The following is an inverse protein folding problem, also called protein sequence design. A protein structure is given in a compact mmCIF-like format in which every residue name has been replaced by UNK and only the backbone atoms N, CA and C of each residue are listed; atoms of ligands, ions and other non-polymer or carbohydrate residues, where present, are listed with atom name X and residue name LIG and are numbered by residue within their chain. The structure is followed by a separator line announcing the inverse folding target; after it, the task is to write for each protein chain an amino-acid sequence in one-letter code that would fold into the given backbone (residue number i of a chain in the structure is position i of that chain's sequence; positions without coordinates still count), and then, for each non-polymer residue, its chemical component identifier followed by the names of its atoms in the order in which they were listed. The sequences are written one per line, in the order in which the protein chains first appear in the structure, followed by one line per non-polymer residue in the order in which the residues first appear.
data_IF_659646448350
#
_entry.id   IF_659646448350
#
_cell.length_a   1.000
_cell.length_b   1.000
_cell.length_c   1.000
_cell.angle_alpha   90.00
_cell.angle_beta   90.00
_cell.angle_gamma   90.00
#
_symmetry.space_group_name_H-M   'P 1'
#
loop_
_entity.id
_entity.type
_entity.pdbx_description
1 polymer ?
#
# COMPACT_ATOMS: atom_id res chain seq x y z
N UNK A 1 -3.08 30.29 -49.80
CA UNK A 1 -1.97 30.76 -48.64
C UNK A 1 -1.59 29.47 -47.91
N UNK A 2 -0.61 28.72 -48.12
CA UNK A 2 -0.24 27.80 -47.00
C UNK A 2 0.51 28.20 -45.99
N UNK A 3 -0.34 28.45 -44.42
CA UNK A 3 -0.17 28.73 -43.24
C UNK A 3 1.41 27.79 -43.25
N UNK A 4 2.31 28.25 -43.02
CA UNK A 4 3.67 28.07 -42.64
C UNK A 4 3.26 27.41 -41.14
N UNK A 5 3.43 25.64 -40.97
CA UNK A 5 3.24 25.37 -39.88
C UNK A 5 4.32 25.74 -39.43
N UNK A 6 3.68 26.16 -38.19
CA UNK A 6 4.61 26.95 -36.63
C UNK A 6 5.41 26.00 -36.29
N UNK A 7 7.01 25.83 -36.00
CA UNK A 7 7.34 24.62 -35.47
C UNK A 7 7.57 24.44 -33.82
N UNK A 8 8.02 23.23 -33.39
CA UNK A 8 7.78 23.25 -31.71
C UNK A 8 8.90 24.09 -31.10
N UNK A 9 7.90 25.03 -30.12
CA UNK A 9 8.70 25.77 -29.21
C UNK A 9 9.81 24.71 -28.56
N UNK A 10 11.14 25.27 -28.80
CA UNK A 10 12.50 24.95 -28.03
C UNK A 10 12.96 25.22 -26.85
N UNK A 11 13.43 24.70 -26.00
CA UNK A 11 13.55 25.05 -24.21
C UNK A 11 14.07 26.34 -23.67
N UNK A 12 15.21 26.57 -24.67
CA UNK A 12 15.61 28.31 -25.24
C UNK A 12 14.71 29.37 -25.13
N UNK A 13 13.72 29.08 -25.37
CA UNK A 13 12.67 29.72 -26.40
C UNK A 13 11.58 30.45 -25.22
N UNK A 14 11.32 29.53 -24.57
CA UNK A 14 10.85 30.04 -23.15
C UNK A 14 11.57 31.41 -22.02
N UNK A 15 10.61 32.06 -21.42
CA UNK A 15 11.11 32.97 -20.59
C UNK A 15 11.62 32.48 -19.47
N UNK A 16 12.87 33.27 -19.08
CA UNK A 16 13.61 33.05 -17.89
C UNK A 16 12.96 32.01 -16.58
N UNK A 17 11.65 32.35 -16.38
CA UNK A 17 11.25 31.08 -14.81
C UNK A 17 10.73 30.48 -15.79
N UNK A 18 10.17 29.67 -16.92
CA UNK A 18 10.22 28.37 -17.30
C UNK A 18 10.77 27.51 -16.89
N UNK A 19 12.31 27.57 -17.52
CA UNK A 19 13.16 26.43 -17.64
C UNK A 19 13.07 25.70 -15.89
N UNK A 20 13.50 26.75 -15.13
CA UNK A 20 13.47 25.76 -13.60
C UNK A 20 12.01 25.01 -13.34
N UNK A 21 10.55 25.92 -13.71
CA UNK A 21 9.44 24.62 -13.71
C UNK A 21 9.82 23.54 -15.16
N UNK A 22 9.95 23.70 -15.90
CA UNK A 22 10.22 22.73 -16.69
C UNK A 22 11.34 21.49 -16.25
N UNK A 23 12.48 22.20 -15.83
CA UNK A 23 13.63 20.84 -15.89
C UNK A 23 13.26 20.45 -14.09
N UNK A 24 12.45 21.01 -13.05
CA UNK A 24 12.08 20.70 -11.94
C UNK A 24 10.76 19.68 -12.18
N UNK A 25 10.24 19.70 -12.79
CA UNK A 25 8.69 19.02 -13.47
C UNK A 25 9.28 17.73 -14.11
N UNK A 26 9.86 18.11 -15.00
CA UNK A 26 10.06 17.05 -16.70
C UNK A 26 11.50 16.05 -16.38
N UNK A 27 12.29 16.18 -15.76
CA UNK A 27 13.63 15.91 -15.23
C UNK A 27 13.16 15.00 -13.78
N UNK A 28 13.52 13.91 -13.74
CA UNK A 28 13.18 13.37 -12.42
C UNK A 28 15.59 13.60 -11.59
N UNK A 29 15.58 13.74 -10.89
CA UNK A 29 17.07 14.27 -10.33
C UNK A 29 18.09 12.67 -10.95
N UNK A 30 17.61 11.46 -11.19
CA UNK A 30 18.60 10.89 -11.68
C UNK A 30 18.91 10.79 -12.99
N UNK A 31 18.08 11.68 -13.33
CA UNK A 31 18.20 11.94 -15.03
C UNK A 31 18.98 13.64 -15.20
N UNK A 32 18.54 13.99 -14.11
CA UNK A 32 19.42 15.56 -14.47
C UNK A 32 20.67 15.49 -13.55
N UNK A 33 21.60 14.24 -13.07
CA UNK A 33 22.32 14.20 -12.60
C UNK A 33 23.14 13.25 -14.04
N UNK A 34 22.34 12.72 -14.09
CA UNK A 34 23.11 12.13 -15.64
C UNK A 34 23.43 12.98 -16.61
N UNK A 35 22.89 14.06 -16.75
CA UNK A 35 22.97 15.20 -17.60
C UNK A 35 23.93 15.82 -17.03
N UNK A 36 24.41 16.50 -15.90
CA UNK A 36 25.34 17.14 -14.85
C UNK A 36 26.58 16.40 -15.08
N UNK A 37 26.79 15.22 -14.62
CA UNK A 37 27.95 14.17 -14.96
C UNK A 37 28.16 14.00 -16.56
N UNK A 38 27.40 14.22 -17.36
CA UNK A 38 27.74 14.25 -18.93
C UNK A 38 28.50 15.65 -19.43
N UNK A 39 28.33 16.86 -18.82
CA UNK A 39 28.47 17.96 -18.90
C UNK A 39 29.66 18.55 -17.95
N UNK A 40 29.89 17.65 -17.05
CA UNK A 40 31.23 17.51 -16.09
C UNK A 40 31.28 18.85 -15.03
N UNK A 41 29.56 18.55 -14.50
CA UNK A 41 29.03 19.26 -13.36
C UNK A 41 30.09 18.60 -11.88
N UNK A 42 30.77 19.49 -11.50
CA UNK A 42 31.19 18.79 -9.88
C UNK A 42 30.47 19.58 -8.69
N UNK A 43 30.30 19.15 -7.97
CA UNK A 43 30.42 19.41 -6.50
C UNK A 43 31.07 19.42 -5.51
N UNK A 44 31.21 20.58 -4.76
CA UNK A 44 32.51 19.67 -3.78
C UNK A 44 32.04 19.62 -2.19
N UNK A 45 30.87 20.07 -2.02
CA UNK A 45 30.07 18.94 -1.23
C UNK A 45 29.01 18.19 -1.87
N UNK A 46 28.55 16.93 -1.53
CA UNK A 46 27.66 15.80 -1.94
C UNK A 46 26.66 16.12 -1.83
N UNK A 47 26.06 16.61 -0.54
CA UNK A 47 24.86 17.45 -0.15
C UNK A 47 24.20 18.21 -1.04
N UNK A 48 24.62 19.06 -1.68
CA UNK A 48 24.32 20.13 -2.66
C UNK A 48 24.67 19.72 -4.00
N UNK A 49 24.81 18.58 -4.53
CA UNK A 49 24.86 18.23 -5.66
C UNK A 49 23.85 18.37 -6.51
N UNK A 50 22.63 17.87 -6.05
CA UNK A 50 21.27 17.83 -7.26
C UNK A 50 21.31 19.33 -7.27
N UNK A 51 21.01 20.34 -6.10
CA UNK A 51 21.10 22.28 -6.29
C UNK A 51 21.94 22.10 -7.37
N UNK A 52 23.24 22.12 -7.21
CA UNK A 52 24.79 22.53 -7.94
C UNK A 52 23.93 21.90 -9.96
N UNK A 53 23.83 20.97 -9.69
CA UNK A 53 23.35 20.31 -10.87
C UNK A 53 21.72 20.84 -11.26
N UNK A 54 21.16 20.95 -10.87
CA UNK A 54 19.62 21.68 -11.39
C UNK A 54 20.15 23.10 -11.65
N UNK A 55 21.37 23.77 -10.80
CA UNK A 55 21.08 25.55 -11.03
C UNK A 55 22.00 25.28 -12.19
N UNK A 56 22.91 24.30 -12.44
CA UNK A 56 23.32 24.41 -13.79
C UNK A 56 22.90 24.49 -14.83
N UNK A 57 21.73 22.89 -15.41
CA UNK A 57 20.92 22.86 -16.21
C UNK A 57 19.93 24.22 -16.91
N UNK A 58 19.49 24.49 -15.48
CA UNK A 58 18.28 25.60 -15.82
C UNK A 58 19.29 26.87 -16.21
N UNK A 59 20.20 27.21 -15.97
CA UNK A 59 21.46 28.48 -16.57
C UNK A 59 21.48 28.29 -18.32
N UNK A 60 21.96 26.77 -18.18
CA UNK A 60 22.19 26.40 -19.74
C UNK A 60 21.00 26.07 -20.62
N UNK A 61 19.75 25.85 -20.32
CA UNK A 61 18.48 25.72 -20.98
C UNK A 61 18.05 26.97 -21.18
N UNK A 62 18.49 28.25 -20.73
CA UNK A 62 17.73 29.61 -20.53
C UNK A 62 18.13 30.04 -22.11
N UNK A 63 19.55 29.52 -22.96
CA UNK A 63 20.35 29.83 -23.68
C UNK A 63 20.06 28.58 -24.60
N UNK A 64 20.64 29.49 -25.91
CA UNK A 64 20.89 28.18 -26.73
C UNK A 64 22.41 27.86 -26.51
N UNK A 65 22.39 26.46 -26.17
CA UNK A 65 23.82 25.70 -25.97
C UNK A 65 23.56 24.17 -25.99
N UNK A 66 25.16 23.39 -26.36
CA UNK A 66 24.73 22.12 -26.05
C UNK A 66 24.05 21.44 -24.77
N UNK A 67 23.93 21.88 -23.65
CA UNK A 67 23.32 21.50 -22.94
C UNK A 67 21.30 21.65 -22.90
N UNK A 68 21.39 22.73 -23.36
CA UNK A 68 19.91 22.74 -23.68
C UNK A 68 19.39 22.58 -25.15
N UNK A 69 20.10 22.25 -25.91
CA UNK A 69 19.83 21.03 -27.15
C UNK A 69 19.97 19.79 -26.72
N UNK A 70 20.72 18.69 -25.54
CA UNK A 70 20.73 17.88 -25.24
C UNK A 70 19.65 17.87 -24.42
N UNK A 71 19.04 18.50 -23.65
CA UNK A 71 17.64 18.48 -22.76
C UNK A 71 17.18 18.45 -23.28
N UNK A 72 16.32 19.59 -24.44
CA UNK A 72 15.53 19.66 -24.88
C UNK A 72 15.15 17.90 -25.94
N UNK A 73 16.63 17.41 -26.64
CA UNK A 73 15.91 16.32 -27.34
C UNK A 73 15.83 14.75 -26.54
N UNK A 74 16.52 15.19 -25.04
CA UNK A 74 15.94 14.29 -24.31
C UNK A 74 14.52 14.15 -23.61
N UNK A 75 13.77 15.40 -23.69
CA UNK A 75 12.82 15.35 -23.01
C UNK A 75 11.49 15.30 -24.63
N UNK A 76 11.75 15.73 -25.49
CA UNK A 76 11.52 15.13 -27.02
C UNK A 76 11.14 13.36 -26.55
N UNK A 77 12.33 13.02 -26.73
CA UNK A 77 12.34 11.50 -26.83
C UNK A 77 11.49 11.28 -25.50
N UNK A 78 11.55 11.73 -24.39
CA UNK A 78 11.17 11.06 -23.19
C UNK A 78 9.26 11.17 -23.52
N UNK A 79 9.08 12.27 -23.97
CA UNK A 79 7.65 12.50 -24.18
C UNK A 79 6.82 12.42 -25.18
N UNK A 80 7.63 11.26 -26.46
CA UNK A 80 7.26 11.43 -27.84
C UNK A 80 5.94 11.24 -27.75
N UNK A 81 5.54 10.04 -27.26
CA UNK A 81 3.96 9.82 -27.35
C UNK A 81 2.65 10.71 -26.74
N UNK A 82 2.94 11.61 -25.23
CA UNK A 82 2.36 12.93 -25.33
C UNK A 82 2.41 13.89 -26.60
N UNK A 83 3.53 14.08 -27.21
CA UNK A 83 3.92 14.71 -28.14
C UNK A 83 2.83 14.77 -29.10
N UNK A 84 2.91 13.33 -29.78
CA UNK A 84 2.03 12.95 -30.81
C UNK A 84 0.90 13.06 -30.33
N UNK A 85 0.28 12.55 -29.10
CA UNK A 85 -1.26 12.56 -28.63
C UNK A 85 -1.44 15.07 -28.72
N UNK A 86 -0.78 15.62 -28.25
CA UNK A 86 -0.71 16.83 -28.08
C UNK A 86 -1.16 17.45 -29.74
N UNK A 87 -0.40 16.85 -30.45
CA UNK A 87 -0.38 17.51 -32.09
C UNK A 87 -1.34 17.34 -32.74
N UNK A 88 -2.86 16.37 -32.36
CA UNK A 88 -3.75 16.43 -32.38
C UNK A 88 -4.93 18.44 -31.86
N UNK A 89 -3.92 18.76 -31.32
CA UNK A 89 -4.22 19.95 -30.37
C UNK A 89 -4.30 21.22 -31.76
N UNK A 90 -4.99 21.56 -32.17
CA UNK A 90 -4.45 22.52 -33.64
C UNK A 90 -4.90 23.90 -33.10
N UNK A 91 -5.53 24.53 -31.47
CA UNK A 91 -6.41 25.36 -31.45
C UNK A 91 -5.80 25.51 -29.63
N UNK A 92 -5.64 27.11 -29.49
CA UNK A 92 -5.14 26.95 -27.93
C UNK A 92 -6.16 26.52 -26.80
N UNK A 93 -7.76 26.82 -27.25
CA UNK A 93 -8.99 26.22 -26.45
C UNK A 93 -8.42 24.56 -26.52
N UNK A 94 -8.03 23.67 -27.47
CA UNK A 94 -7.73 22.35 -27.41
C UNK A 94 -6.37 22.08 -26.51
N UNK A 95 -5.14 22.66 -26.61
CA UNK A 95 -3.95 22.34 -26.64
C UNK A 95 -4.26 22.80 -24.98
N UNK A 96 -4.91 23.63 -23.98
CA UNK A 96 -5.63 23.41 -23.01
C UNK A 96 -6.65 22.88 -21.98
N UNK A 97 -7.54 21.97 -23.28
CA UNK A 97 -7.95 20.69 -22.78
C UNK A 97 -6.92 19.83 -22.49
N UNK A 98 -6.36 19.16 -23.43
CA UNK A 98 -4.88 18.50 -23.43
C UNK A 98 -4.65 18.15 -22.26
N UNK A 99 -4.17 19.62 -21.96
CA UNK A 99 -3.03 19.96 -20.74
C UNK A 99 -4.01 19.13 -19.75
N UNK A 100 -5.41 19.51 -19.14
CA UNK A 100 -6.06 19.71 -18.30
C UNK A 100 -6.34 17.94 -17.99
N UNK A 101 -6.60 17.01 -19.45
CA UNK A 101 -6.88 15.89 -19.46
C UNK A 101 -5.34 15.43 -18.81
N UNK A 102 -4.16 15.54 -19.26
CA UNK A 102 -2.95 15.41 -18.48
C UNK A 102 -3.15 15.47 -17.18
N UNK A 103 -3.40 16.64 -16.66
CA UNK A 103 -3.48 17.04 -15.14
C UNK A 103 -4.44 15.67 -14.08
N UNK A 104 -5.46 15.94 -15.01
CA UNK A 104 -6.47 14.71 -14.45
C UNK A 104 -6.00 13.44 -14.31
N UNK A 105 -5.50 12.66 -14.95
CA UNK A 105 -4.37 11.68 -15.37
C UNK A 105 -3.19 11.29 -14.59
N UNK A 106 -2.63 12.71 -14.12
CA UNK A 106 -1.77 12.64 -13.41
C UNK A 106 -0.23 12.92 -13.90
N UNK A 107 -0.29 12.67 -15.63
CA UNK A 107 0.44 12.90 -16.42
C UNK A 107 1.06 14.43 -16.21
N UNK A 108 0.88 15.09 -15.52
CA UNK A 108 2.00 17.03 -15.07
C UNK A 108 2.84 16.45 -15.99
N UNK A 109 3.89 15.57 -15.83
CA UNK A 109 5.31 16.23 -16.53
C UNK A 109 5.41 15.79 -17.92
N UNK A 110 4.51 14.94 -18.83
CA UNK A 110 4.56 14.61 -20.26
C UNK A 110 3.85 15.44 -20.71
N UNK A 111 2.35 15.43 -20.07
CA UNK A 111 1.53 16.62 -20.74
C UNK A 111 1.93 18.20 -20.69
N UNK A 112 2.96 18.58 -20.19
CA UNK A 112 3.78 19.72 -19.48
C UNK A 112 4.31 20.18 -20.98
N UNK A 113 5.41 19.11 -20.82
CA UNK A 113 6.59 19.33 -22.02
C UNK A 113 5.29 19.75 -23.13
N UNK A 114 4.70 18.44 -23.39
CA UNK A 114 3.97 18.55 -24.49
C UNK A 114 2.92 19.68 -25.13
N UNK A 115 2.39 20.39 -24.10
CA UNK A 115 1.40 21.45 -24.38
C UNK A 115 2.05 22.62 -24.39
N UNK A 116 3.16 22.95 -23.60
CA UNK A 116 4.19 24.34 -23.49
C UNK A 116 4.84 24.48 -25.43
N UNK A 117 5.05 23.44 -25.73
CA UNK A 117 5.69 22.89 -26.83
C UNK A 117 4.98 23.21 -28.01
N UNK A 118 3.88 23.30 -27.86
CA UNK A 118 3.04 23.02 -28.97
C UNK A 118 3.01 23.81 -29.91
N UNK A 119 2.73 23.96 -30.92
CA UNK A 119 2.97 25.56 -31.90
C UNK A 119 1.50 25.92 -32.03
N UNK A 120 0.27 25.71 -31.99
CA UNK A 120 -0.80 26.46 -31.52
C UNK A 120 -1.10 26.96 -30.42
N UNK A 121 -0.40 26.66 -29.32
CA UNK A 121 -0.40 27.71 -28.10
C UNK A 121 0.01 29.15 -28.15
N UNK A 122 -0.82 29.24 -27.71
CA UNK A 122 -0.68 30.92 -27.81
C UNK A 122 0.03 31.34 -26.26
N UNK A 123 0.61 32.81 -25.63
CA UNK A 123 0.74 33.65 -24.94
C UNK A 123 0.28 33.23 -23.53
N UNK A 124 -1.22 33.28 -23.47
CA UNK A 124 -1.95 33.15 -22.54
C UNK A 124 -2.27 31.95 -21.83
N UNK A 125 -2.43 30.74 -23.16
CA UNK A 125 -2.31 29.36 -22.96
C UNK A 125 -0.89 28.78 -22.04
N UNK A 126 -0.14 29.52 -22.55
CA UNK A 126 0.97 29.55 -21.86
C UNK A 126 1.50 29.80 -20.50
N UNK A 127 1.23 30.89 -19.81
CA UNK A 127 0.89 31.76 -18.51
C UNK A 127 0.28 30.53 -18.11
N UNK A 128 -1.09 30.38 -18.67
CA UNK A 128 -2.04 29.33 -17.84
C UNK A 128 -1.43 27.98 -17.33
N UNK A 129 -0.52 27.33 -18.07
CA UNK A 129 -0.13 26.20 -17.68
C UNK A 129 0.50 26.21 -16.73
N UNK A 130 1.90 27.18 -17.06
CA UNK A 130 2.77 27.62 -16.40
C UNK A 130 2.42 27.54 -14.51
N UNK A 131 1.16 28.45 -14.74
CA UNK A 131 0.57 29.01 -13.47
C UNK A 131 0.40 27.63 -12.61
N UNK A 132 -0.46 26.58 -13.62
CA UNK A 132 -1.14 25.67 -12.78
C UNK A 132 0.37 24.67 -11.95
N UNK A 133 1.15 24.26 -13.61
CA UNK A 133 2.51 23.67 -12.08
C UNK A 133 2.74 24.47 -11.07
N UNK A 134 3.11 25.56 -11.31
CA UNK A 134 3.58 26.27 -10.20
C UNK A 134 2.80 26.23 -8.97
N UNK A 135 1.50 26.41 -9.10
CA UNK A 135 1.05 26.18 -7.62
C UNK A 135 0.93 24.75 -7.57
N UNK A 136 0.92 23.68 -8.31
CA UNK A 136 0.88 22.34 -8.01
C UNK A 136 1.90 22.48 -7.55
N UNK A 137 3.65 22.72 -7.91
CA UNK A 137 4.70 22.83 -7.01
C UNK A 137 4.95 22.95 -5.53
N UNK A 138 4.01 24.32 -5.50
CA UNK A 138 3.85 24.94 -3.83
C UNK A 138 2.95 23.94 -2.85
N UNK A 139 1.76 23.30 -3.45
CA UNK A 139 1.11 22.39 -2.44
C UNK A 139 1.77 21.10 -2.56
N UNK A 140 2.72 20.57 -3.32
CA UNK A 140 3.33 19.44 -3.53
C UNK A 140 4.58 19.61 -1.99
N UNK A 141 5.00 20.89 -2.37
CA UNK A 141 5.93 20.84 -1.18
C UNK A 141 5.57 21.49 0.13
N UNK A 142 4.07 22.00 0.42
CA UNK A 142 3.68 21.88 1.83
C UNK A 142 3.29 20.76 2.14
N UNK A 143 2.57 19.76 1.28
CA UNK A 143 1.88 18.13 1.85
C UNK A 143 3.11 17.73 2.01
N UNK A 144 3.94 17.71 1.73
CA UNK A 144 5.41 17.21 1.70
C UNK A 144 6.32 17.54 3.19
N UNK A 145 6.55 18.47 3.43
CA UNK A 145 6.46 19.30 4.58
C UNK A 145 5.77 18.51 5.66
N UNK A 146 4.42 18.41 5.72
CA UNK A 146 3.59 18.02 6.52
C UNK A 146 3.50 16.27 6.47
N UNK A 147 4.08 15.94 5.79
CA UNK A 147 4.01 14.53 5.37
C UNK A 147 5.60 13.71 6.06
N UNK A 148 6.53 14.36 5.73
CA UNK A 148 7.76 14.74 6.65
C UNK A 148 7.82 14.86 8.03
N UNK A 149 7.25 15.64 8.42
CA UNK A 149 6.76 15.87 10.47
C UNK A 149 5.79 14.71 10.90
N UNK A 150 4.96 14.17 10.19
CA UNK A 150 4.24 13.16 10.33
C UNK A 150 4.84 11.72 10.46
N UNK A 151 5.54 11.69 9.64
CA UNK A 151 6.58 10.09 9.51
C UNK A 151 7.61 10.67 10.69
N UNK A 152 8.39 11.20 10.68
CA UNK A 152 9.41 11.36 11.98
C UNK A 152 8.49 11.67 13.52
N UNK A 153 7.50 11.87 13.52
CA UNK A 153 6.52 12.00 14.62
C UNK A 153 6.08 10.38 14.87
N UNK A 154 6.03 9.66 13.78
CA UNK A 154 5.35 8.75 13.49
C UNK A 154 6.84 7.33 13.91
N UNK A 155 7.68 7.41 13.50
CA UNK A 155 9.09 6.85 13.70
C UNK A 155 9.55 6.81 14.81
N UNK A 156 9.45 8.35 16.06
CA UNK A 156 9.72 8.41 17.23
C UNK A 156 9.06 7.55 18.05
N UNK A 157 7.36 7.57 17.72
CA UNK A 157 6.32 7.01 18.62
C UNK A 157 6.57 5.30 18.88
N UNK A 158 6.89 4.85 17.29
CA UNK A 158 7.71 3.41 17.34
C UNK A 158 8.69 3.46 18.35
N UNK A 159 9.62 4.01 18.04
CA UNK A 159 10.60 3.55 18.66
C UNK A 159 10.63 3.80 20.52
N UNK A 160 10.00 4.79 20.50
CA UNK A 160 9.74 4.88 22.58
C UNK A 160 8.57 3.79 22.69
N UNK A 161 7.64 3.38 21.62
CA UNK A 161 7.06 2.05 22.17
C UNK A 161 7.76 0.55 22.22
N UNK A 162 8.88 0.17 20.79
CA UNK A 162 9.76 -0.96 21.11
C UNK A 162 11.02 -0.65 22.35
N UNK A 163 11.08 0.70 22.87
CA UNK A 163 11.66 0.27 24.15
C UNK A 163 11.23 0.06 25.18
N UNK A 164 9.48 0.49 25.14
CA UNK A 164 8.29 -0.15 26.13
C UNK A 164 8.26 -1.30 26.42
N UNK A 165 8.09 -1.65 25.28
CA UNK A 165 7.61 -3.42 25.38
C UNK A 165 9.17 -4.60 25.64
N UNK A 166 10.60 -3.81 25.39
CA UNK A 166 11.77 -4.56 25.83
C UNK A 166 11.66 -4.34 27.36
N UNK A 167 11.62 -3.33 27.81
CA UNK A 167 11.34 -3.14 29.23
C UNK A 167 10.53 -4.02 30.13
N UNK A 168 9.12 -3.82 29.35
CA UNK A 168 7.90 -4.70 29.89
C UNK A 168 8.47 -6.00 29.94
N UNK A 169 8.78 -6.85 28.41
CA UNK A 169 9.20 -8.08 28.43
C UNK A 169 10.89 -8.49 29.48
N UNK A 170 11.40 -7.49 29.51
CA UNK A 170 12.69 -7.58 30.84
C UNK A 170 11.64 -7.58 31.77
N UNK A 171 11.32 -6.93 32.47
CA UNK A 171 10.42 -6.97 33.69
C UNK A 171 9.91 -8.46 33.73
N UNK A 172 9.05 -8.67 33.16
CA UNK A 172 8.11 -10.12 32.95
C UNK A 172 8.91 -11.16 33.12
N UNK A 173 10.33 -10.94 32.98
CA UNK A 173 11.19 -12.53 32.47
C UNK A 173 11.64 -12.43 33.73
N UNK A 174 12.15 -11.45 34.55
CA UNK A 174 12.80 -11.11 35.78
C UNK A 174 11.74 -11.41 37.12
N UNK A 175 10.21 -11.06 36.77
CA UNK A 175 9.73 -11.74 38.22
C UNK A 175 8.81 -12.84 37.45
N UNK A 176 9.15 -13.45 36.35
CA UNK A 176 9.16 -15.46 36.15
C UNK A 176 10.00 -15.88 37.01
N UNK A 177 11.32 -15.37 36.51
CA UNK A 177 12.47 -15.98 37.52
C UNK A 177 12.23 -16.12 38.85
N UNK A 178 11.72 -14.95 39.81
CA UNK A 178 11.92 -15.09 41.16
C UNK A 178 10.50 -15.69 41.43
N UNK A 179 9.51 -16.11 41.03
CA UNK A 179 7.98 -16.86 41.24
C UNK A 179 8.53 -18.36 40.92
N UNK A 180 9.94 -18.49 40.10
CA UNK A 180 10.74 -19.91 40.17
C UNK A 180 11.62 -20.00 41.31
N UNK A 181 11.88 -19.41 41.97
CA UNK A 181 12.74 -19.60 43.15
C UNK A 181 11.77 -19.63 44.03
N UNK A 182 11.15 -18.93 44.02
CA UNK A 182 10.41 -19.16 45.58
C UNK A 182 9.52 -20.17 45.52
N UNK A 183 9.02 -20.52 44.16
CA UNK A 183 8.18 -22.41 44.40
C UNK A 183 9.00 -23.19 44.13
N UNK A 184 10.65 -23.24 43.99
CA UNK A 184 11.65 -24.42 44.62
C UNK A 184 11.93 -24.25 46.11
N UNK A 185 12.14 -23.10 46.27
CA UNK A 185 12.29 -23.27 48.09
C UNK A 185 11.05 -23.62 48.66
N UNK A 186 9.88 -23.38 48.83
CA UNK A 186 8.84 -23.68 49.06
C UNK A 186 8.72 -25.51 48.59
N UNK A 187 8.97 -25.87 47.98
CA UNK A 187 8.47 -27.17 47.37
C UNK A 187 10.11 -28.24 47.83
N UNK A 188 11.30 -27.47 48.48
CA UNK A 188 12.05 -27.86 49.21
C UNK A 188 11.28 -27.86 50.71
N UNK A 189 11.13 -26.69 51.29
CA UNK A 189 10.67 -26.67 52.52
C UNK A 189 9.78 -28.05 52.67
N UNK A 190 8.61 -28.57 51.94
CA UNK A 190 7.34 -28.97 51.88
C UNK A 190 8.08 -30.93 52.01
N UNK A 191 9.40 -30.94 51.03
CA UNK A 191 9.92 -31.97 51.13
C UNK A 191 10.21 -32.53 52.58
N UNK A 192 11.46 -31.67 53.21
CA UNK A 192 11.64 -31.59 54.33
C UNK A 192 10.85 -31.77 55.59
N UNK A 193 9.97 -31.02 55.21
CA UNK A 193 8.85 -31.14 56.22
C UNK A 193 8.15 -32.65 55.99
N UNK A 194 7.97 -33.28 55.29
CA UNK A 194 7.67 -34.63 54.68
C UNK A 194 8.67 -35.82 55.09
N UNK A 195 9.75 -35.67 55.03
CA UNK A 195 10.76 -36.23 55.90
C UNK A 195 11.00 -36.86 57.31
N UNK A 196 10.80 -35.15 57.93
CA UNK A 196 10.83 -35.34 59.23
C UNK A 196 9.88 -36.07 60.06
N UNK A 197 8.51 -36.20 59.48
CA UNK A 197 7.07 -36.56 59.56
C UNK A 197 7.43 -38.33 59.64
N UNK A 198 7.53 -38.69 58.39
CA UNK A 198 7.92 -39.72 58.06
C UNK A 198 9.27 -40.50 58.65
N UNK A 199 9.95 -39.78 58.91
CA UNK A 199 11.20 -40.54 59.79
C UNK A 199 10.99 -40.80 61.43
N UNK A 200 9.85 -39.98 62.09
CA UNK A 200 9.61 -40.23 63.21
C UNK A 200 8.51 -41.88 63.99
N UNK A 201 9.35 -42.55 63.99
CA UNK A 201 8.97 -43.48 65.21
C UNK A 201 7.89 -43.22 65.84
N UNK A 202 6.54 -43.93 66.05
CA UNK A 202 5.46 -44.13 66.50
C UNK A 202 5.60 -44.08 68.13
N UNK A 203 5.72 -42.89 69.05
CA UNK A 203 5.88 -42.87 70.34
C UNK A 203 4.43 -42.62 70.80
N UNK A 204 3.91 -43.02 71.36
CA UNK A 204 2.56 -42.87 72.07
C UNK A 204 2.27 -41.65 73.14
N UNK A 205 3.50 -41.01 73.45
CA UNK A 205 3.40 -40.08 74.48
C UNK A 205 3.20 -38.65 73.83
N UNK A 206 1.87 -37.79 74.73
CA UNK A 206 1.01 -36.98 74.58
C UNK A 206 1.79 -35.47 73.95
N UNK A 207 2.97 -35.68 74.30
CA UNK A 207 4.27 -34.45 73.54
C UNK A 207 4.53 -34.72 72.52
N UNK A 208 4.72 -36.07 71.75
CA UNK A 208 4.89 -36.47 70.86
C UNK A 208 3.86 -36.26 70.04
N UNK A 209 2.81 -36.46 70.66
CA UNK A 209 1.10 -35.62 69.32
C UNK A 209 1.08 -34.96 69.07
N UNK A 210 1.40 -33.78 70.27
CA UNK A 210 1.02 -32.36 70.35
C UNK A 210 2.20 -31.78 68.72
N UNK A 211 3.58 -32.56 68.93
CA UNK A 211 4.62 -32.12 68.04
C UNK A 211 3.84 -32.35 66.72
N UNK A 212 3.53 -33.62 66.76
CA UNK A 212 3.37 -34.31 65.40
C UNK A 212 2.59 -33.64 64.54
N UNK A 213 1.06 -32.77 65.09
CA UNK A 213 0.01 -32.54 64.78
C UNK A 213 0.44 -30.66 64.61
N UNK A 214 1.42 -30.16 65.17
CA UNK A 214 1.95 -28.79 64.96
C UNK A 214 2.59 -28.80 63.45
N UNK A 215 3.65 -29.94 63.33
CA UNK A 215 3.61 -30.13 61.73
C UNK A 215 3.62 -30.18 60.95
N UNK A 216 1.95 -32.03 61.44
CA UNK A 216 0.93 -31.45 59.98
C UNK A 216 0.37 -30.20 59.50
N UNK A 217 -0.02 -29.30 60.82
CA UNK A 217 -0.65 -28.18 60.77
C UNK A 217 0.34 -26.97 59.37
N UNK A 218 1.83 -26.76 59.80
CA UNK A 218 2.76 -26.39 59.37
C UNK A 218 2.61 -26.79 57.61
N UNK A 219 2.67 -28.30 58.05
CA UNK A 219 2.63 -29.40 56.26
C UNK A 219 1.56 -28.36 55.64
N UNK A 220 0.46 -28.80 56.04
CA UNK A 220 -0.97 -28.01 55.26
C UNK A 220 -0.44 -26.80 54.96
N UNK A 221 -0.61 -26.17 55.79
CA UNK A 221 -0.15 -24.61 55.41
C UNK A 221 0.84 -24.27 54.16
N UNK A 222 2.33 -25.17 54.13
CA UNK A 222 2.88 -24.77 53.32
C UNK A 222 2.22 -25.41 51.82
N UNK A 223 1.56 -26.95 52.28
CA UNK A 223 1.13 -27.33 50.84
C UNK A 223 0.31 -26.13 49.87
N UNK A 224 -0.31 -25.45 50.84
CA UNK A 224 -1.53 -24.50 50.75
C UNK A 224 -0.98 -23.61 49.72
N UNK A 225 0.67 -22.81 50.27
CA UNK A 225 0.85 -21.71 49.60
C UNK A 225 1.31 -22.38 48.72
N UNK A 226 2.24 -23.40 48.28
CA UNK A 226 3.00 -23.60 47.05
C UNK A 226 1.73 -23.84 46.00
N UNK A 227 1.00 -24.07 46.26
CA UNK A 227 -0.23 -24.98 44.86
C UNK A 227 -1.29 -23.10 44.94
N UNK A 228 -1.42 -22.26 45.71
CA UNK A 228 -1.06 -21.31 45.47
C UNK A 228 -0.34 -20.18 44.29
N UNK A 229 0.83 -20.11 44.76
CA UNK A 229 1.93 -19.82 43.94
C UNK A 229 1.95 -20.72 42.60
N UNK A 230 2.34 -21.75 42.55
CA UNK A 230 2.10 -22.27 41.81
C UNK A 230 0.77 -22.23 40.58
N UNK A 231 -0.22 -21.72 40.99
CA UNK A 231 -1.67 -21.85 40.07
C UNK A 231 -1.30 -19.84 39.03
N UNK A 232 -1.07 -19.78 40.62
CA UNK A 232 -0.53 -17.73 39.98
C UNK A 232 0.85 -17.88 39.18
N UNK A 233 1.88 -18.99 38.55
CA UNK A 233 2.99 -18.87 37.76
C UNK A 233 1.74 -19.09 36.78
N UNK A 234 0.91 -20.73 36.54
CA UNK A 234 0.42 -21.21 35.60
C UNK A 234 -0.43 -20.53 34.89
N UNK A 235 -0.98 -19.32 35.50
CA UNK A 235 -2.27 -18.26 34.83
C UNK A 235 -1.50 -16.98 34.51
N UNK A 236 -0.14 -17.11 34.61
CA UNK A 236 0.34 -15.73 34.31
C UNK A 236 1.50 -15.91 33.04
N UNK A 237 2.16 -17.40 32.84
CA UNK A 237 2.07 -18.06 31.98
C UNK A 237 1.50 -17.79 30.78
N UNK A 238 0.21 -18.13 30.84
CA UNK A 238 -1.22 -18.45 29.70
C UNK A 238 -0.75 -17.09 29.28
N UNK A 239 -1.51 -16.13 30.34
CA UNK A 239 -1.29 -14.78 29.54
C UNK A 239 0.07 -14.18 29.15
N UNK A 240 1.22 -14.59 29.56
CA UNK A 240 2.19 -14.17 28.92
C UNK A 240 2.68 -15.35 27.52
N UNK A 241 1.99 -16.14 27.17
CA UNK A 241 1.67 -17.10 26.09
C UNK A 241 1.13 -16.19 24.72
N UNK A 242 -0.26 -15.96 26.16
CA UNK A 242 -1.10 -15.25 25.29
C UNK A 242 -0.75 -13.61 24.38
N UNK A 243 0.09 -13.20 24.90
CA UNK A 243 0.57 -11.62 24.28
C UNK A 243 1.67 -11.76 23.68
N UNK A 244 1.99 -12.89 24.19
CA UNK A 244 3.77 -13.30 22.99
C UNK A 244 3.01 -13.60 21.42
N UNK A 245 2.08 -14.69 21.38
CA UNK A 245 1.02 -14.92 20.27
C UNK A 245 0.20 -13.98 19.55
N UNK A 246 0.04 -12.70 20.64
CA UNK A 246 -0.64 -11.68 19.81
C UNK A 246 0.66 -10.57 18.63
N UNK A 247 1.85 -10.46 19.65
CA UNK A 247 2.86 -9.89 19.20
C UNK A 247 3.04 -10.52 18.18
N UNK A 248 3.30 -12.05 18.07
CA UNK A 248 4.16 -12.77 16.85
C UNK A 248 3.02 -12.70 15.68
N UNK A 249 1.59 -12.33 15.69
CA UNK A 249 0.47 -12.28 14.53
C UNK A 249 0.67 -10.89 14.67
N UNK A 250 0.92 -9.68 14.98
CA UNK A 250 1.34 -8.38 14.63
C UNK A 250 2.37 -8.52 13.59
N UNK A 251 3.46 -8.81 14.48
CA UNK A 251 4.99 -8.59 13.92
C UNK A 251 4.38 -9.53 12.24
N UNK A 252 3.95 -10.25 11.96
CA UNK A 252 4.05 -11.24 10.76
C UNK A 252 2.87 -10.44 10.02
N UNK A 253 1.88 -9.42 10.20
CA UNK A 253 0.98 -8.57 9.66
C UNK A 253 1.80 -7.53 9.25
N UNK A 254 3.01 -6.85 10.28
CA UNK A 254 3.53 -5.95 9.50
C UNK A 254 4.62 -6.43 8.59
N UNK A 255 5.24 -7.71 8.93
CA UNK A 255 5.86 -8.12 7.79
C UNK A 255 5.31 -8.13 6.26
N UNK A 256 4.27 -8.50 6.24
CA UNK A 256 3.11 -8.41 4.99
C UNK A 256 3.05 -7.62 5.07
N UNK A 257 2.80 -6.24 5.40
CA UNK A 257 2.40 -5.11 4.84
C UNK A 257 3.82 -4.51 4.35
N UNK A 258 4.70 -4.81 4.75
CA UNK A 258 5.83 -4.09 4.19
C UNK A 258 6.42 -5.44 3.01
N UNK A 259 6.26 -6.24 2.86
CA UNK A 259 6.30 -6.92 1.51
C UNK A 259 5.21 -6.27 0.66
N UNK A 260 4.27 -5.87 0.58
CA UNK A 260 2.96 -5.51 0.12
C UNK A 260 3.55 -4.48 -0.18
N UNK A 261 4.19 -2.75 0.59
CA UNK A 261 4.48 -1.78 0.55
C UNK A 261 5.76 -1.80 -0.71
N UNK A 262 6.87 -3.09 -0.16
CA UNK A 262 8.35 -3.05 -1.53
C UNK A 262 7.51 -3.35 -2.90
N UNK A 263 6.34 -4.67 -2.78
CA UNK A 263 5.62 -5.07 -4.19
C UNK A 263 5.33 -3.76 -4.92
N UNK A 264 4.49 -2.99 -4.32
CA UNK A 264 3.80 -1.87 -4.99
C UNK A 264 5.15 -0.54 -5.00
N UNK A 265 6.13 -0.50 -4.66
CA UNK A 265 7.16 0.45 -4.79
C UNK A 265 7.78 0.20 -6.22
N UNK A 266 8.29 -1.80 -6.46
CA UNK A 266 8.55 -2.16 -7.44
C UNK A 266 7.73 -2.01 -8.96
N UNK A 267 6.45 -2.15 -8.48
CA UNK A 267 5.60 -1.89 -9.76
C UNK A 267 5.74 -0.56 -10.09
N UNK A 268 5.36 0.68 -9.06
CA UNK A 268 5.64 1.98 -9.43
C UNK A 268 6.52 1.89 -10.31
N UNK A 269 7.79 1.47 -9.98
CA UNK A 269 9.65 1.76 -10.55
C UNK A 269 9.91 1.02 -11.73
N UNK A 270 9.25 -0.02 -11.84
CA UNK A 270 9.01 -0.63 -13.15
C UNK A 270 7.67 -0.81 -14.35
N UNK A 271 6.65 0.35 -14.22
CA UNK A 271 6.26 1.01 -14.91
C UNK A 271 6.74 1.99 -15.88
N UNK A 272 8.03 1.79 -16.90
CA UNK A 272 8.21 2.07 -18.03
C UNK A 272 8.09 0.68 -19.00
N UNK A 273 6.76 0.50 -19.18
CA UNK A 273 6.65 -0.30 -20.50
C UNK A 273 5.98 0.67 -21.07
N UNK A 274 5.93 0.40 -22.38
CA UNK A 274 5.35 1.19 -23.77
C UNK A 274 4.04 1.36 -23.28
N UNK A 275 3.13 1.92 -22.93
CA UNK A 275 1.63 2.45 -22.91
C UNK A 275 1.23 1.47 -24.48
N UNK A 276 0.64 0.00 -24.73
CA UNK A 276 -0.12 -0.46 -25.41
C UNK A 276 -1.26 0.46 -25.38
N UNK A 277 -1.91 0.76 -26.70
CA UNK A 277 -2.80 1.59 -26.76
C UNK A 277 -4.65 1.33 -25.94
N UNK A 278 -5.05 2.25 -25.62
CA UNK A 278 -5.91 2.08 -24.45
C UNK A 278 -7.15 1.41 -25.03
N UNK A 279 -7.33 0.00 -25.36
CA UNK A 279 -8.69 -0.22 -25.71
C UNK A 279 -9.20 -0.57 -23.77
N UNK A 280 -10.21 0.54 -24.06
CA UNK A 280 -10.98 0.74 -22.71
C UNK A 280 -12.01 -0.15 -23.28
N UNK A 281 -12.95 -1.36 -22.48
CA UNK A 281 -13.75 -1.07 -21.95
C UNK A 281 -14.98 -0.59 -22.25
N UNK A 282 -15.87 -1.22 -23.33
CA UNK A 282 -17.24 -0.29 -23.72
C UNK A 282 -18.37 -0.90 -23.13
N UNK A 283 -17.81 -0.33 -21.56
CA UNK A 283 -18.87 -0.67 -20.19
C UNK A 283 -20.08 0.35 -19.74
N UNK A 284 -20.43 0.73 -21.10
CA UNK A 284 -21.51 1.78 -20.87
C UNK A 284 -22.81 1.41 -20.47
N UNK A 285 -23.48 1.59 -19.51
CA UNK A 285 -24.94 1.49 -19.23
C UNK A 285 -25.21 -0.12 -18.38
N UNK A 286 -23.34 -0.75 -18.13
CA UNK A 286 -23.60 -2.08 -17.52
C UNK A 286 -24.09 -1.77 -16.07
N UNK A 287 -24.36 -2.71 -15.59
CA UNK A 287 -24.11 -2.94 -14.17
C UNK A 287 -23.48 -4.28 -13.73
N UNK A 288 -22.82 -4.11 -12.66
CA UNK A 288 -21.36 -4.84 -12.28
C UNK A 288 -21.99 -5.28 -10.66
N UNK A 289 -21.30 -6.13 -10.49
CA UNK A 289 -21.68 -6.79 -8.97
C UNK A 289 -19.68 -7.24 -8.12
N UNK A 290 -19.40 -7.01 -7.33
CA UNK A 290 -17.88 -6.93 -6.65
C UNK A 290 -18.84 -7.50 -5.66
N UNK A 291 -18.12 -8.66 -5.70
CA UNK A 291 -17.91 -9.81 -4.02
C UNK A 291 -17.09 -9.76 -3.34
N UNK A 292 -17.18 -9.27 -2.14
CA UNK A 292 -15.79 -9.42 -0.97
C UNK A 292 -14.65 -7.69 -1.14
N UNK A 293 -13.69 -8.13 -0.55
CA UNK A 293 -12.78 -7.31 -1.25
C UNK A 293 -12.55 -5.82 0.27
N UNK A 294 -11.68 -5.05 -0.08
CA UNK A 294 -11.38 -3.97 0.97
C UNK A 294 -11.87 -2.72 0.63
N UNK A 295 -12.84 -2.18 1.47
CA UNK A 295 -13.82 -0.67 1.62
C UNK A 295 -13.56 0.29 0.60
N UNK A 296 -11.73 0.37 1.12
CA UNK A 296 -11.04 1.35 0.35
C UNK A 296 -11.07 1.23 -1.22
N UNK A 297 -10.46 0.17 -1.60
CA UNK A 297 -10.94 -0.46 -3.24
C UNK A 297 -11.88 -0.32 -3.71
N UNK A 298 -13.08 -0.87 -3.19
CA UNK A 298 -14.33 -0.48 -3.40
C UNK A 298 -14.46 0.88 -4.10
N UNK A 299 -14.34 1.59 -3.44
CA UNK A 299 -14.81 3.28 -3.44
C UNK A 299 -14.01 3.23 -4.63
N UNK A 300 -12.63 3.07 -4.94
CA UNK A 300 -12.05 3.51 -6.35
C UNK A 300 -12.01 2.32 -7.72
N UNK A 301 -12.45 1.82 -7.46
CA UNK A 301 -13.38 1.00 -8.49
C UNK A 301 -14.59 1.41 -9.01
N UNK A 302 -15.80 1.76 -8.09
CA UNK A 302 -17.15 2.39 -7.77
C UNK A 302 -16.78 3.55 -8.98
N UNK A 303 -16.00 4.23 -8.53
CA UNK A 303 -15.60 5.50 -9.48
C UNK A 303 -15.48 5.56 -10.79
N UNK A 304 -14.18 4.92 -10.73
CA UNK A 304 -14.01 4.08 -12.34
C UNK A 304 -15.02 3.77 -13.52
N UNK A 305 -15.68 2.95 -12.60
CA UNK A 305 -16.64 2.38 -13.33
C UNK A 305 -18.08 3.55 -13.52
N UNK A 306 -18.13 4.05 -12.84
CA UNK A 306 -18.81 5.67 -13.05
C UNK A 306 -18.73 6.61 -14.01
N UNK A 307 -17.06 6.36 -14.04
CA UNK A 307 -16.42 7.56 -14.60
C UNK A 307 -16.72 6.92 -16.50
N UNK A 308 -16.74 5.94 -16.57
CA UNK A 308 -17.33 4.92 -17.73
C UNK A 308 -18.48 4.56 -18.31
N UNK A 309 -19.78 5.03 -17.24
CA UNK A 309 -20.76 5.49 -17.64
C UNK A 309 -21.87 3.56 -17.02
N UNK A 310 -20.98 3.17 -16.03
CA UNK A 310 -21.17 2.07 -15.68
C UNK A 310 -21.74 1.91 -14.27
N UNK A 311 -22.64 1.08 -13.71
CA UNK A 311 -23.41 1.14 -12.09
C UNK A 311 -22.34 -0.22 -11.53
N UNK A 312 -21.60 -0.04 -10.30
CA UNK A 312 -20.89 -1.03 -9.44
C UNK A 312 -21.82 -1.20 -7.80
N UNK A 313 -22.76 -2.46 -7.94
CA UNK A 313 -22.71 -2.73 -6.80
C UNK A 313 -21.52 -3.48 -6.18
N UNK A 314 -21.48 -3.49 -4.63
CA UNK A 314 -20.50 -3.76 -3.86
C UNK A 314 -21.24 -4.75 -2.55
N UNK A 315 -20.69 -6.13 -2.57
CA UNK A 315 -21.37 -7.20 -1.72
C UNK A 315 -20.28 -7.31 -0.63
N UNK A 316 -20.55 -7.54 0.33
CA UNK A 316 -19.30 -8.25 1.17
C UNK A 316 -19.03 -9.79 1.39
N UNK A 317 -20.12 -10.25 1.00
CA UNK A 317 -20.27 -11.68 0.49
C UNK A 317 -20.69 -11.93 1.86
N UNK A 318 -21.43 -11.77 2.52
CA UNK A 318 -22.01 -12.14 4.01
C UNK A 318 -22.39 -13.76 4.46
N UNK A 319 -21.80 -13.84 5.30
CA UNK A 319 -22.15 -15.10 6.53
C UNK A 319 -23.80 -15.78 6.70
N UNK A 320 -24.32 -14.92 6.52
CA UNK A 320 -25.91 -14.72 7.08
C UNK A 320 -26.96 -15.24 6.09
N UNK A 321 -27.94 -15.80 6.36
CA UNK A 321 -28.88 -16.46 5.31
C UNK A 321 -29.70 -14.97 4.21
N UNK A 322 -29.91 -14.29 5.20
CA UNK A 322 -30.25 -12.96 4.23
C UNK A 322 -28.97 -12.42 3.39
N UNK A 323 -27.98 -12.27 3.71
CA UNK A 323 -27.50 -11.86 3.01
C UNK A 323 -27.15 -12.42 1.52
N UNK A 324 -27.27 -13.81 1.76
CA UNK A 324 -27.29 -14.70 0.68
C UNK A 324 -28.19 -14.82 -0.49
N UNK A 325 -29.82 -14.37 -0.05
CA UNK A 325 -30.97 -14.10 -0.50
C UNK A 325 -30.76 -12.90 -1.11
N UNK A 326 -30.13 -12.01 -0.66
CA UNK A 326 -30.09 -10.38 -1.28
C UNK A 326 -28.94 -11.19 -2.40
N UNK A 327 -27.80 -12.05 -2.22
CA UNK A 327 -26.65 -12.23 -3.48
C UNK A 327 -27.55 -12.25 -4.47
N UNK A 328 -28.45 -13.34 -4.65
CA UNK A 328 -29.22 -13.91 -5.38
C UNK A 328 -29.73 -12.68 -6.20
N UNK A 329 -30.56 -12.31 -6.23
CA UNK A 329 -30.93 -10.92 -6.75
C UNK A 329 -30.14 -10.17 -7.44
N UNK A 330 -29.02 -9.61 -6.68
CA UNK A 330 -28.00 -8.67 -7.36
C UNK A 330 -26.96 -9.36 -8.21
N UNK A 331 -27.33 -10.93 -8.02
CA UNK A 331 -26.84 -11.42 -9.33
C UNK A 331 -27.24 -11.41 -10.50
N UNK A 332 -28.75 -11.58 -10.11
CA UNK A 332 -29.95 -11.34 -11.60
C UNK A 332 -29.74 -10.33 -11.96
N UNK A 333 -29.38 -8.78 -10.88
CA UNK A 333 -29.88 -7.86 -11.73
C UNK A 333 -28.54 -7.32 -12.68
N UNK A 334 -27.38 -7.71 -12.29
CA UNK A 334 -26.02 -7.52 -12.58
C UNK A 334 -25.99 -8.22 -14.53
N UNK A 335 -24.95 -7.48 -14.93
CA UNK A 335 -24.33 -7.95 -15.98
C UNK A 335 -22.73 -8.54 -15.75
N UNK A 336 -22.21 -8.66 -15.23
CA UNK A 336 -20.98 -9.51 -14.60
C UNK A 336 -20.96 -9.29 -13.29
N UNK A 337 -20.57 -10.20 -12.29
CA UNK A 337 -19.95 -10.62 -11.46
C UNK A 337 -18.42 -10.60 -10.88
N UNK A 338 -17.69 -9.76 -10.46
CA UNK A 338 -16.42 -9.63 -10.01
C UNK A 338 -16.10 -9.83 -8.40
N UNK A 339 -14.79 -10.94 -8.52
CA UNK A 339 -15.08 -11.80 -7.06
C UNK A 339 -13.48 -11.53 -6.80
N UNK A 340 -12.61 -11.07 -5.95
CA UNK A 340 -11.13 -11.35 -5.39
C UNK A 340 -11.20 -12.10 -4.78
N UNK A 341 -10.37 -13.46 -5.22
CA UNK A 341 -10.25 -14.60 -4.23
C UNK A 341 -9.17 -14.37 -2.87
N UNK A 342 -8.28 -12.90 -2.92
CA UNK A 342 -7.68 -12.92 -1.88
C UNK A 342 -8.77 -12.31 0.00
N UNK A 343 -9.81 -11.79 -0.33
CA UNK A 343 -10.59 -11.20 0.27
C UNK A 343 -12.54 -11.69 0.36
N UNK A 344 -12.25 -12.79 0.06
CA UNK A 344 -14.04 -13.34 0.14
C UNK A 344 -13.85 -14.63 1.36
N UNK A 345 -14.59 -14.91 1.90
CA UNK A 345 -14.41 -16.29 2.91
C UNK A 345 -14.57 -17.23 1.56
N UNK A 346 -14.62 -18.67 1.77
CA UNK A 346 -14.05 -19.88 0.93
C UNK A 346 -15.34 -20.32 0.81
N UNK A 347 -16.23 -20.21 1.72
CA UNK A 347 -18.28 -20.37 1.54
C UNK A 347 -18.59 -19.34 0.51
N UNK A 348 -18.11 -18.12 1.22
CA UNK A 348 -18.92 -16.91 0.01
C UNK A 348 -18.33 -17.26 -1.48
N UNK A 349 -17.12 -17.56 -1.82
CA UNK A 349 -16.83 -17.98 -3.10
C UNK A 349 -17.80 -18.74 -3.86
N UNK A 350 -17.50 -20.12 -2.95
CA UNK A 350 -18.36 -21.18 -3.63
C UNK A 350 -19.80 -21.25 -3.77
N UNK A 351 -20.54 -20.23 -2.93
CA UNK A 351 -21.81 -19.65 -3.24
C UNK A 351 -22.18 -18.58 -4.37
N UNK A 352 -21.07 -18.27 -4.54
CA UNK A 352 -20.87 -16.58 -5.46
C UNK A 352 -20.95 -17.84 -7.35
N UNK A 353 -19.65 -18.04 -7.33
CA UNK A 353 -20.02 -19.00 -8.11
C UNK A 353 -21.13 -20.34 -8.36
N UNK A 354 -21.44 -20.75 -7.48
CA UNK A 354 -22.66 -21.43 -7.98
C UNK A 354 -23.93 -21.03 -8.18
N UNK A 355 -24.02 -19.42 -7.74
CA UNK A 355 -25.35 -18.64 -8.15
C UNK A 355 -25.18 -18.41 -9.38
N UNK A 356 -23.91 -17.23 -10.12
CA UNK A 356 -23.60 -17.34 -11.27
C UNK A 356 -23.60 -18.14 -12.13
N UNK A 357 -23.56 -19.29 -12.00
CA UNK A 357 -23.89 -20.44 -12.74
C UNK A 357 -25.67 -21.18 -12.67
N UNK A 358 -25.79 -20.95 -12.15
CA UNK A 358 -27.19 -20.85 -11.95
C UNK A 358 -27.99 -19.58 -12.76
N UNK A 359 -27.88 -18.52 -12.79
CA UNK A 359 -28.19 -17.16 -13.00
C UNK A 359 -27.62 -16.96 -14.46
N UNK A 360 -26.95 -18.30 -15.21
CA UNK A 360 -26.15 -17.70 -16.50
C UNK A 360 -25.39 -16.08 -16.61
N UNK A 361 -24.65 -16.01 -15.61
CA UNK A 361 -23.89 -14.83 -15.24
C UNK A 361 -22.44 -15.03 -15.42
N UNK A 362 -21.77 -13.93 -16.18
CA UNK A 362 -20.11 -13.84 -16.53
C UNK A 362 -19.60 -13.50 -14.87
N UNK A 363 -18.46 -14.29 -14.47
CA UNK A 363 -18.18 -14.52 -13.32
C UNK A 363 -16.82 -14.66 -13.41
N UNK A 364 -16.06 -13.54 -13.30
CA UNK A 364 -14.67 -13.36 -13.07
C UNK A 364 -13.69 -13.04 -12.30
N UNK A 365 -12.86 -14.05 -11.88
CA UNK A 365 -12.10 -13.78 -10.10
C UNK A 365 -10.51 -13.28 -10.21
N UNK A 366 -10.84 -12.82 -10.00
CA UNK A 366 -9.52 -11.68 -9.47
C UNK A 366 -8.55 -11.91 -8.45
N UNK A 367 -6.90 -12.04 -8.96
CA UNK A 367 -6.01 -12.55 -8.55
C UNK A 367 -5.68 -11.58 -6.62
N UNK A 368 -6.32 -10.32 -6.57
CA UNK A 368 -5.95 -9.23 -5.98
C UNK A 368 -7.08 -8.19 -5.91
N UNK A 369 -7.22 -7.49 -4.60
CA UNK A 369 -7.93 -6.41 -4.62
C UNK A 369 -7.66 -5.25 -5.23
N UNK A 370 -6.79 -5.00 -6.35
CA UNK A 370 -6.04 -3.88 -7.09
C UNK A 370 -6.70 -3.94 -8.25
N UNK A 371 -6.79 -2.22 -8.49
CA UNK A 371 -7.44 -1.76 -9.80
C UNK A 371 -6.92 -2.48 -11.03
N UNK A 372 -5.62 -2.27 -11.11
CA UNK A 372 -4.85 -3.21 -12.51
C UNK A 372 -5.47 -4.86 -12.43
N UNK A 373 -5.77 -5.53 -11.35
CA UNK A 373 -6.29 -6.77 -11.62
C UNK A 373 -7.88 -6.62 -12.09
N UNK A 374 -8.54 -5.50 -11.62
CA UNK A 374 -9.76 -5.21 -11.97
C UNK A 374 -10.20 -4.85 -13.70
N UNK A 375 -8.98 -3.59 -14.09
CA UNK A 375 -8.84 -3.41 -15.59
C UNK A 375 -8.77 -4.84 -16.46
N UNK A 376 -7.76 -5.38 -15.88
CA UNK A 376 -7.53 -6.97 -16.29
C UNK A 376 -8.84 -7.71 -16.45
N UNK A 377 -9.58 -8.22 -15.38
CA UNK A 377 -11.37 -8.13 -15.27
C UNK A 377 -12.39 -8.07 -16.27
N UNK A 378 -11.83 -6.33 -16.38
CA UNK A 378 -12.82 -6.12 -17.83
C UNK A 378 -12.26 -6.17 -19.10
N UNK A 379 -11.10 -6.43 -19.14
CA UNK A 379 -10.55 -6.67 -20.69
C UNK A 379 -11.21 -8.49 -20.93
N UNK A 380 -11.22 -9.26 -19.98
CA UNK A 380 -11.48 -10.61 -19.33
C UNK A 380 -12.93 -10.88 -19.86
N UNK A 381 -13.87 -9.89 -19.19
CA UNK A 381 -15.38 -9.42 -19.78
C UNK A 381 -15.62 -8.95 -21.11
N UNK A 382 -14.84 -8.23 -21.99
CA UNK A 382 -14.87 -8.20 -23.09
C UNK A 382 -14.86 -9.20 -24.03
N UNK A 383 -13.98 -10.03 -23.77
CA UNK A 383 -13.43 -11.44 -24.88
C UNK A 383 -14.50 -12.51 -24.31
N UNK A 384 -15.28 -12.24 -23.18
CA UNK A 384 -16.72 -13.47 -22.98
C UNK A 384 -18.04 -12.74 -23.75
N UNK A 385 -17.76 -11.47 -24.26
CA UNK A 385 -19.13 -10.75 -25.03
C UNK A 385 -18.81 -11.20 -26.65
N UNK A 386 -17.46 -11.47 -26.84
CA UNK A 386 -16.93 -11.02 -28.28
C UNK A 386 -16.68 -12.98 -29.15
N UNK A 387 -16.76 -13.44 -28.03
CA UNK A 387 -16.78 -15.41 -29.10
C UNK A 387 -17.76 -16.13 -28.14
N UNK A 388 -18.17 -16.72 -29.01
CA UNK A 388 -19.18 -17.88 -29.07
C UNK A 388 -19.23 -18.81 -27.54
N UNK A 389 -19.88 -19.23 -26.93
CA UNK A 389 -20.09 -20.26 -26.17
C UNK A 389 -19.52 -21.52 -25.62
N UNK A 390 -18.19 -21.59 -26.44
CA UNK A 390 -17.45 -22.32 -26.05
C UNK A 390 -15.94 -23.00 -25.89
N UNK A 391 -15.42 -22.09 -24.73
CA UNK A 391 -14.01 -22.99 -23.85
C UNK A 391 -14.30 -23.12 -22.88
N UNK A 392 -14.71 -23.59 -22.14
CA UNK A 392 -15.05 -24.34 -20.42
C UNK A 392 -13.61 -24.64 -20.17
N UNK A 393 -13.10 -24.56 -19.04
CA UNK A 393 -11.75 -24.97 -18.16
C UNK A 393 -10.73 -25.14 -18.46
N UNK A 394 -10.13 -24.60 -18.30
CA UNK A 394 -8.56 -24.57 -17.46
C UNK A 394 -8.28 -23.94 -15.98
N UNK A 395 -7.63 -25.12 -15.20
CA UNK A 395 -7.64 -24.63 -13.98
C UNK A 395 -6.33 -23.49 -13.91
N UNK A 396 -5.94 -22.72 -13.10
CA UNK A 396 -4.68 -21.97 -12.98
C UNK A 396 -3.49 -22.89 -12.46
N UNK A 397 -2.79 -22.70 -13.51
CA UNK A 397 -1.66 -23.97 -12.84
C UNK A 397 -0.90 -22.96 -12.37
N UNK A 398 -0.33 -23.32 -11.33
CA UNK A 398 0.76 -23.17 -9.80
C UNK A 398 1.40 -21.75 -9.48
#
# INVERSE_FOLDING_TARGET
MKLERKARKKLWEFPHNFQCSIIGTCLTLAEARKVGRKFGVVSDDPTQLDATVHSFIVREASKQSLVSTHVCNLLNRKFEGMIRKASAADTPPKVLAFWREACDSGLVPSGYWAALTCPALDEEGMIRIFSDVHMLSHINGSNNVVLMRRLAHTEKVLEENLEKQTELQRRSAMREQDLRKKIEIETTKNAVARQQLEGRVEDPSPHYQQTTNSLETKLQKLELQTNKLSHELCERNRELAAARNILKVRDEEIADLRRLLASHDRRLNTAIVPAQEDVHPAIDGMQFLYVGGRPQTKIRIQNLVQEQGAELVCHDGGKTKTSICALKTLIESSHAVFMPVNKVSHASAVETKRLCRQCNKPFITMKSCSMACFQQALLQLEAYTGDDPKVADQPAAE
#
